data_IF_966399460716
#
_entry.id   IF_966399460716
#
_cell.length_a   1.000
_cell.length_b   1.000
_cell.length_c   1.000
_cell.angle_alpha   90.00
_cell.angle_beta   90.00
_cell.angle_gamma   90.00
#
_symmetry.space_group_name_H-M   'P 1'
#
loop_
_entity.id
_entity.type
_entity.pdbx_description
1 polymer ?
#
# COMPACT_ATOMS: atom_id res chain seq x y z
N UNK A 1 7.57 -11.41 -14.57
CA UNK A 1 8.62 -11.27 -13.05
C UNK A 1 9.43 -9.92 -13.42
N UNK A 2 8.95 -8.98 -12.79
CA UNK A 2 9.05 -7.59 -12.75
C UNK A 2 10.57 -6.93 -11.78
N UNK A 3 11.07 -8.21 -10.94
CA UNK A 3 12.51 -7.52 -9.89
C UNK A 3 13.47 -7.00 -11.14
N UNK A 4 13.65 -7.37 -11.87
CA UNK A 4 14.79 -6.38 -11.94
C UNK A 4 14.49 -5.07 -13.28
N UNK A 5 13.65 -4.40 -13.17
CA UNK A 5 12.69 -3.28 -14.07
C UNK A 5 12.66 -2.52 -12.43
N UNK A 6 12.44 -3.08 -11.04
CA UNK A 6 11.96 -2.32 -9.99
C UNK A 6 13.18 -2.06 -9.58
N UNK A 7 14.24 -2.83 -9.91
CA UNK A 7 15.90 -2.65 -9.30
C UNK A 7 15.95 -1.40 -10.18
N UNK A 8 16.38 -1.44 -11.20
CA UNK A 8 16.41 -0.62 -12.25
C UNK A 8 15.91 0.75 -11.60
N UNK A 9 14.87 0.77 -11.77
CA UNK A 9 13.97 2.10 -11.52
C UNK A 9 14.34 2.53 -10.02
N UNK A 10 14.58 2.00 -9.11
CA UNK A 10 14.90 2.07 -7.52
C UNK A 10 16.60 2.60 -7.62
N UNK A 11 17.21 2.51 -8.57
CA UNK A 11 18.75 2.74 -8.49
C UNK A 11 18.42 4.27 -8.75
N UNK A 12 17.81 5.25 -9.44
CA UNK A 12 17.62 6.57 -9.40
C UNK A 12 15.94 6.97 -9.04
N UNK A 13 16.24 6.83 -8.01
CA UNK A 13 14.34 6.18 -7.27
C UNK A 13 13.82 7.90 -7.28
N UNK A 14 15.20 8.51 -7.40
CA UNK A 14 13.89 10.34 -7.50
C UNK A 14 13.48 10.73 -8.75
N UNK A 15 14.15 10.58 -9.44
CA UNK A 15 13.63 10.71 -11.64
C UNK A 15 12.43 9.47 -11.17
N UNK A 16 12.53 8.25 -11.25
CA UNK A 16 11.55 7.30 -11.10
C UNK A 16 11.09 6.94 -10.19
N UNK A 17 10.02 7.06 -8.98
CA UNK A 17 9.04 7.66 -8.25
C UNK A 17 8.03 7.18 -8.48
N UNK A 18 7.58 7.71 -9.80
CA UNK A 18 6.26 7.41 -10.07
C UNK A 18 6.06 6.05 -10.94
N UNK A 19 6.87 5.86 -12.18
CA UNK A 19 7.46 4.68 -12.91
C UNK A 19 7.38 3.40 -12.06
N UNK A 20 8.44 3.26 -10.83
CA UNK A 20 8.22 2.47 -9.18
C UNK A 20 6.91 2.33 -8.91
N UNK A 21 6.30 3.19 -8.75
CA UNK A 21 5.10 2.62 -8.32
C UNK A 21 3.69 2.35 -9.24
N UNK A 22 3.76 2.63 -10.12
CA UNK A 22 3.06 2.50 -11.42
C UNK A 22 3.38 1.49 -11.85
N UNK A 23 4.55 0.87 -11.82
CA UNK A 23 5.19 -0.92 -12.38
C UNK A 23 4.76 -2.08 -10.99
N UNK A 24 4.61 -1.31 -9.79
CA UNK A 24 4.22 -1.89 -8.81
C UNK A 24 2.60 -2.40 -8.63
N UNK A 25 1.89 -0.85 -8.94
CA UNK A 25 0.56 -1.19 -9.47
C UNK A 25 -0.21 -2.48 -10.29
N UNK A 26 0.43 -2.15 -11.36
CA UNK A 26 0.42 -3.44 -12.60
C UNK A 26 0.67 -4.77 -12.30
N UNK A 27 1.53 -5.16 -11.82
CA UNK A 27 1.57 -5.99 -11.08
C UNK A 27 1.11 -7.11 -9.88
N UNK A 28 0.14 -6.11 -9.25
CA UNK A 28 -0.70 -6.09 -8.31
C UNK A 28 -2.25 -6.49 -8.74
N UNK A 29 -2.01 -5.92 -10.04
CA UNK A 29 -3.64 -6.26 -10.95
C UNK A 29 -3.21 -7.07 -11.87
N UNK A 30 -2.59 -7.87 -12.41
CA UNK A 30 -2.34 -8.85 -12.75
C UNK A 30 -1.89 -10.14 -11.99
N UNK A 31 -1.24 -9.74 -10.93
CA UNK A 31 -1.54 -10.77 -9.95
C UNK A 31 -3.18 -10.84 -9.20
N UNK A 32 -3.77 -10.18 -9.21
CA UNK A 32 -5.06 -10.62 -8.14
C UNK A 32 -5.79 -11.06 -9.64
N UNK A 33 -5.77 -10.52 -10.95
CA UNK A 33 -6.26 -11.26 -12.41
C UNK A 33 -5.80 -12.87 -11.90
N UNK A 34 -4.81 -12.59 -12.32
CA UNK A 34 -4.32 -14.28 -12.92
C UNK A 34 -5.05 -15.10 -11.11
N UNK A 35 -5.09 -14.55 -9.79
CA UNK A 35 -5.92 -15.32 -9.07
C UNK A 35 -7.51 -15.17 -9.05
N UNK A 36 -7.80 -14.93 -10.21
CA UNK A 36 -9.48 -14.79 -10.89
C UNK A 36 -10.10 -13.79 -10.39
N UNK A 37 -9.98 -12.84 -9.89
CA UNK A 37 -9.91 -11.38 -9.33
C UNK A 37 -10.51 -10.57 -10.72
N UNK A 38 -12.34 -10.24 -10.58
CA UNK A 38 -12.26 -9.79 -12.10
C UNK A 38 -12.27 -8.46 -11.46
N UNK A 39 -12.04 -7.14 -12.33
CA UNK A 39 -12.21 -5.99 -12.03
C UNK A 39 -13.22 -5.07 -12.83
N UNK A 40 -14.20 -4.54 -12.54
CA UNK A 40 -14.98 -4.19 -13.61
C UNK A 40 -16.13 -3.09 -12.89
N UNK A 41 -16.93 -2.72 -13.41
CA UNK A 41 -18.31 -1.74 -13.19
C UNK A 41 -18.86 -1.71 -11.96
N UNK A 42 -19.20 -3.12 -12.04
CA UNK A 42 -19.39 -3.63 -10.63
C UNK A 42 -18.54 -3.80 -9.42
N UNK A 43 -17.08 -3.58 -9.77
CA UNK A 43 -16.37 -3.64 -8.69
C UNK A 43 -16.26 -2.12 -7.92
N UNK A 44 -16.66 -2.46 -6.70
CA UNK A 44 -16.38 -1.70 -5.18
C UNK A 44 -15.00 -1.46 -4.76
N UNK A 45 -14.41 -1.19 -4.89
CA UNK A 45 -12.95 -0.80 -4.38
C UNK A 45 -12.12 0.02 -2.87
N UNK A 46 -11.96 0.37 -2.48
CA UNK A 46 -11.12 0.71 -1.34
C UNK A 46 -9.57 0.90 -1.74
N UNK A 47 -8.98 1.28 -1.79
CA UNK A 47 -7.49 1.96 -2.31
C UNK A 47 -7.19 2.49 -0.74
N UNK A 48 -6.72 1.51 0.15
CA UNK A 48 -6.22 1.93 1.21
C UNK A 48 -5.15 2.13 1.88
N UNK A 49 -4.21 3.37 2.67
CA UNK A 49 -3.47 3.79 2.33
C UNK A 49 -2.75 4.09 0.63
N UNK A 50 -3.98 5.15 0.21
CA UNK A 50 -3.67 5.49 -1.38
C UNK A 50 -2.46 5.95 -1.89
N UNK A 51 -1.35 6.51 -1.09
CA UNK A 51 -0.46 7.43 -1.32
C UNK A 51 -0.81 8.08 -2.41
N UNK A 52 -0.10 7.37 -4.20
CA UNK A 52 -0.29 8.59 -4.66
C UNK A 52 -1.61 8.28 -6.15
N UNK A 53 -2.44 7.30 -5.47
CA UNK A 53 -3.51 6.52 -6.19
C UNK A 53 -3.41 5.71 -7.24
N UNK A 54 -2.00 5.04 -7.62
CA UNK A 54 -1.78 3.99 -8.87
C UNK A 54 -3.06 2.78 -9.06
N UNK A 55 -2.85 2.19 -7.95
CA UNK A 55 -3.52 0.73 -7.62
C UNK A 55 -5.21 1.52 -8.13
N UNK A 56 -5.90 2.25 -7.18
CA UNK A 56 -7.37 2.79 -7.35
C UNK A 56 -6.99 3.26 -8.98
N UNK A 57 -6.29 4.42 -9.64
CA UNK A 57 -6.21 4.83 -10.92
C UNK A 57 -5.99 3.36 -11.87
N UNK A 58 -6.02 2.61 -12.39
CA UNK A 58 -5.92 1.55 -12.80
C UNK A 58 -6.86 0.51 -13.10
N UNK A 59 -7.72 0.37 -11.63
CA UNK A 59 -8.86 0.21 -11.44
C UNK A 59 -10.37 0.94 -12.14
N UNK A 60 -10.39 2.14 -11.71
CA UNK A 60 -10.72 3.00 -11.97
C UNK A 60 -10.82 2.97 -14.25
N UNK A 61 -9.70 2.79 -14.47
CA UNK A 61 -9.44 2.49 -16.00
C UNK A 61 -10.00 1.13 -16.33
N UNK A 62 -10.28 0.74 -15.51
CA UNK A 62 -11.05 -0.52 -15.85
C UNK A 62 -12.17 -1.06 -15.42
N UNK A 63 -13.26 0.45 -14.59
CA UNK A 63 -13.96 0.75 -14.85
C UNK A 63 -14.85 0.69 -13.22
N UNK A 64 -13.98 0.15 -12.43
CA UNK A 64 -14.32 0.04 -11.23
C UNK A 64 -15.02 1.27 -10.51
N UNK A 65 -15.82 1.28 -9.44
CA UNK A 65 -15.78 2.26 -8.35
C UNK A 65 -15.14 2.43 -7.45
N UNK A 66 -13.95 3.51 -7.57
CA UNK A 66 -13.06 3.35 -6.39
C UNK A 66 -12.90 4.50 -5.15
N UNK A 67 -12.51 4.11 -3.96
CA UNK A 67 -12.87 5.22 -2.90
C UNK A 67 -11.42 4.85 -2.65
N UNK A 68 -10.69 6.16 -2.55
CA UNK A 68 -9.46 6.53 -1.99
C UNK A 68 -9.28 6.72 -0.67
N UNK A 69 -8.49 6.07 0.26
CA UNK A 69 -8.56 6.32 1.55
C UNK A 69 -6.34 6.74 2.21
N UNK A 70 -6.68 7.61 2.53
CA UNK A 70 -5.03 7.72 3.28
C UNK A 70 -5.53 8.83 4.35
N UNK A 71 -4.20 8.68 5.51
CA UNK A 71 -3.83 10.08 6.08
C UNK A 71 -3.18 11.74 5.45
N UNK A 72 -3.36 11.87 4.41
CA UNK A 72 -3.04 12.80 3.60
C UNK A 72 -3.32 12.58 2.67
N UNK A 73 -3.83 13.31 1.62
CA UNK A 73 -4.08 13.24 0.26
C UNK A 73 -3.09 13.91 -0.49
N UNK A 74 -2.39 12.71 -1.08
CA UNK A 74 -0.92 12.71 -2.05
C UNK A 74 -1.59 12.19 -3.12
N UNK A 75 -2.52 12.11 -3.61
CA UNK A 75 -2.82 11.53 -5.05
C UNK A 75 -2.78 12.15 -6.54
N UNK A 76 -2.27 11.81 -7.29
CA UNK A 76 -2.01 12.64 -8.33
C UNK A 76 -3.02 13.54 -8.83
N UNK A 77 -3.42 14.54 -9.40
CA UNK A 77 -4.29 15.42 -9.97
C UNK A 77 -5.35 14.97 -10.63
N UNK A 78 -4.93 14.19 -11.29
CA UNK A 78 -6.33 13.23 -12.02
C UNK A 78 -6.85 12.43 -11.43
N UNK A 79 -6.46 12.38 -10.10
CA UNK A 79 -7.80 11.49 -9.57
C UNK A 79 -7.94 12.11 -8.29
N UNK A 80 -7.89 14.14 -8.13
CA UNK A 80 -8.48 14.90 -7.44
C UNK A 80 -10.02 14.90 -7.02
N UNK A 81 -10.69 14.58 -8.19
CA UNK A 81 -12.07 14.56 -7.97
C UNK A 81 -12.77 13.34 -7.90
N UNK A 82 -12.06 12.36 -7.55
CA UNK A 82 -11.97 11.11 -7.71
C UNK A 82 -12.84 10.89 -5.37
N UNK A 83 -13.86 10.37 -5.33
CA UNK A 83 -13.85 9.96 -3.89
C UNK A 83 -12.61 9.90 -2.73
N UNK A 84 -12.63 10.47 -2.01
CA UNK A 84 -11.85 10.52 -1.16
C UNK A 84 -12.42 10.56 0.42
N UNK A 85 -11.37 9.51 1.24
CA UNK A 85 -11.70 9.80 2.84
C UNK A 85 -10.71 9.58 3.49
N UNK A 86 -10.21 10.51 4.32
CA UNK A 86 -9.31 10.76 5.23
C UNK A 86 -9.37 9.50 6.39
N UNK A 87 -8.24 8.85 6.79
CA UNK A 87 -8.53 8.08 7.62
C UNK A 87 -6.81 7.68 8.17
N UNK A 88 -6.75 7.46 9.56
CA UNK A 88 -5.79 6.98 10.30
C UNK A 88 -5.99 5.33 10.80
N UNK A 89 -5.33 4.92 9.99
CA UNK A 89 -4.92 3.38 10.10
C UNK A 89 -4.78 2.71 11.40
N UNK A 90 -4.44 3.54 11.84
CA UNK A 90 -3.52 3.12 13.62
C UNK A 90 -4.67 3.16 14.70
N UNK A 91 -5.87 3.93 14.52
CA UNK A 91 -7.18 3.90 15.14
C UNK A 91 -8.53 4.40 14.42
N UNK A 92 -9.08 4.63 13.27
CA UNK A 92 -9.87 4.73 12.84
C UNK A 92 -10.66 3.48 13.43
N UNK A 93 -12.05 3.57 13.27
CA UNK A 93 -13.16 2.63 13.25
C UNK A 93 -13.12 2.39 11.65
N UNK A 94 -12.76 1.24 11.45
CA UNK A 94 -13.15 0.28 9.99
C UNK A 94 -14.35 0.55 9.53
N UNK A 95 -15.35 0.12 10.34
CA UNK A 95 -16.80 -0.04 9.73
C UNK A 95 -17.22 1.38 9.31
N UNK A 96 -16.95 2.31 9.76
CA UNK A 96 -17.20 4.11 9.09
C UNK A 96 -17.10 3.91 7.75
N UNK A 97 -15.98 2.82 7.05
CA UNK A 97 -15.53 3.18 5.83
C UNK A 97 -16.33 1.95 4.85
N UNK A 98 -17.20 1.50 5.00
CA UNK A 98 -18.22 0.92 3.91
C UNK A 98 -17.55 -0.75 4.01
N UNK A 99 -18.31 -1.16 3.29
CA UNK A 99 -17.95 -2.99 2.43
C UNK A 99 -17.33 -2.63 0.56
N UNK A 100 -16.54 -3.72 0.82
CA UNK A 100 -15.94 -3.73 -0.82
C UNK A 100 -16.10 -4.56 -1.26
N UNK A 101 -15.80 -5.08 -2.64
CA UNK A 101 -15.76 -6.05 -3.12
C UNK A 101 -14.50 -6.20 -3.21
N UNK A 102 -13.51 -5.36 -3.05
CA UNK A 102 -12.35 -5.42 -3.52
C UNK A 102 -11.33 -4.06 -2.25
N UNK A 103 -10.37 -4.37 -1.64
CA UNK A 103 -9.36 -3.88 -0.70
C UNK A 103 -8.23 -4.10 -1.29
N UNK A 104 -7.79 -2.74 -1.78
CA UNK A 104 -5.79 -2.99 -2.01
C UNK A 104 -4.89 -2.57 -0.72
N UNK A 105 -4.52 -3.09 0.12
CA UNK A 105 -3.37 -2.39 0.81
C UNK A 105 -1.86 -2.46 0.34
N UNK A 106 -1.67 -1.44 -0.57
CA UNK A 106 -0.18 -1.98 -0.57
C UNK A 106 0.96 -0.95 -0.60
N UNK A 107 1.95 -1.60 0.02
CA UNK A 107 3.01 -0.99 1.15
C UNK A 107 2.87 0.04 2.37
N UNK A 108 1.73 -0.82 3.28
CA UNK A 108 1.19 0.83 4.17
C UNK A 108 1.29 -0.13 5.55
N UNK A 109 1.26 -1.60 5.54
CA UNK A 109 1.96 -2.27 7.10
C UNK A 109 2.87 -1.55 7.67
N UNK A 110 3.71 -1.89 6.71
CA UNK A 110 5.47 -1.29 7.76
C UNK A 110 5.43 -0.06 7.87
N UNK A 111 4.14 0.64 7.93
CA UNK A 111 4.15 2.52 7.97
C UNK A 111 3.53 2.50 9.77
N UNK A 112 2.64 1.12 9.77
CA UNK A 112 1.75 1.34 10.78
C UNK A 112 2.42 1.20 12.40
N UNK A 113 2.07 1.97 13.28
CA UNK A 113 2.23 1.78 14.62
C UNK A 113 1.65 0.59 15.59
N UNK A 114 0.26 0.11 14.80
CA UNK A 114 -0.54 -0.86 15.49
C UNK A 114 -1.27 -1.51 14.12
N UNK A 115 -0.02 -2.37 13.35
CA UNK A 115 -0.66 -3.32 12.41
C UNK A 115 -1.49 -4.11 12.45
N UNK A 116 -1.74 -4.77 13.75
CA UNK A 116 -2.90 -5.77 14.17
C UNK A 116 -4.32 -4.74 14.54
N UNK A 117 -4.60 -3.44 14.46
CA UNK A 117 -5.51 -3.09 14.51
C UNK A 117 -6.35 -3.18 13.41
N UNK A 118 -5.80 -2.80 11.95
CA UNK A 118 -6.26 -3.13 10.92
C UNK A 118 -6.17 -4.40 10.17
N UNK A 119 -5.62 -5.20 10.78
CA UNK A 119 -5.46 -6.82 10.53
C UNK A 119 -6.51 -7.84 11.09
N UNK A 120 -6.87 -7.17 12.68
CA UNK A 120 -8.34 -7.47 13.38
C UNK A 120 -9.50 -7.15 12.90
N UNK A 121 -9.78 -6.28 12.09
CA UNK A 121 -10.97 -5.68 11.68
C UNK A 121 -11.25 -5.65 9.92
N UNK A 122 -10.56 -6.41 9.10
CA UNK A 122 -10.51 -6.16 7.98
C UNK A 122 -11.89 -6.79 7.58
N UNK A 123 -12.47 -7.88 8.40
CA UNK A 123 -14.14 -8.60 7.55
C UNK A 123 -14.85 -7.13 8.03
N UNK A 124 -14.91 -6.04 8.16
CA UNK A 124 -15.86 -4.87 8.23
C UNK A 124 -15.55 -3.56 6.76
N UNK A 125 -14.24 -3.85 6.44
CA UNK A 125 -14.47 -3.57 5.01
C UNK A 125 -14.34 -4.28 3.79
N UNK A 126 -14.83 -5.45 4.24
CA UNK A 126 -15.06 -6.31 3.09
C UNK A 126 -16.40 -7.18 2.86
N UNK A 127 -17.38 -7.17 1.45
CA UNK A 127 -18.12 -7.71 1.20
C UNK A 127 -17.94 -9.64 1.59
N UNK A 128 -19.50 -10.00 1.96
CA UNK A 128 -18.69 -11.77 2.19
C UNK A 128 -18.11 -12.72 1.44
N UNK A 129 -17.92 -12.18 -0.38
CA UNK A 129 -16.84 -12.67 -1.26
C UNK A 129 -15.97 -11.38 -1.64
N UNK A 130 -15.35 -10.39 -0.68
CA UNK A 130 -14.58 -9.47 -0.84
C UNK A 130 -13.54 -9.87 -0.66
N UNK A 131 -12.33 -9.53 -1.91
CA UNK A 131 -10.73 -9.67 -1.76
C UNK A 131 -9.94 -8.69 -1.21
N UNK A 132 -9.52 -8.78 0.12
CA UNK A 132 -8.00 -8.22 0.47
C UNK A 132 -7.02 -8.20 -0.42
N UNK A 133 -6.10 -7.37 -1.02
CA UNK A 133 -4.91 -7.64 -1.40
C UNK A 133 -4.23 -6.61 -0.20
N UNK A 134 -3.21 -7.62 0.41
CA UNK A 134 -2.07 -6.79 0.24
C UNK A 134 -0.45 -7.22 -0.05
N UNK A 135 0.03 -6.25 0.24
CA UNK A 135 1.88 -5.66 0.17
C UNK A 135 2.04 -5.86 1.02
N UNK A 136 3.43 -5.92 1.61
CA UNK A 136 4.74 -5.00 2.29
C UNK A 136 5.62 -5.26 2.03
N UNK A 137 6.97 -4.44 2.44
CA UNK A 137 8.15 -4.35 1.84
C UNK A 137 8.57 -5.34 3.65
N UNK A 138 9.81 -6.13 2.60
CA UNK A 138 10.05 -6.92 4.05
C UNK A 138 11.66 -6.62 4.17
N UNK A 139 11.55 -6.63 5.42
CA UNK A 139 12.89 -6.26 5.77
C UNK A 139 14.50 -6.53 4.95
N UNK A 140 14.42 -7.84 4.76
CA UNK A 140 15.11 -8.55 3.97
C UNK A 140 15.18 -8.18 2.68
N UNK A 141 14.31 -7.59 1.96
CA UNK A 141 14.37 -7.35 0.76
C UNK A 141 15.44 -5.67 0.80
N UNK A 142 15.91 -5.80 -0.49
CA UNK A 142 16.65 -4.48 -1.09
C UNK A 142 15.93 -3.17 -0.39
N UNK A 143 15.25 -3.19 -0.75
CA UNK A 143 14.03 -2.12 0.24
C UNK A 143 14.07 -2.11 1.32
N UNK A 144 14.14 -3.16 2.07
CA UNK A 144 13.33 -3.12 3.54
C UNK A 144 14.36 -2.21 4.47
N UNK A 145 15.36 -1.81 4.80
CA UNK A 145 15.84 -0.62 5.52
C UNK A 145 15.52 0.76 4.95
N UNK A 146 14.92 0.88 3.87
CA UNK A 146 14.10 2.21 3.10
C UNK A 146 15.49 3.29 3.11
N UNK A 147 15.79 4.41 3.86
CA UNK A 147 16.49 5.19 3.97
C UNK A 147 18.04 4.73 4.57
N UNK A 148 17.94 3.42 5.56
CA UNK A 148 19.14 2.93 6.01
C UNK A 148 19.68 1.57 5.31
N UNK A 149 19.05 1.09 3.76
CA UNK A 149 19.21 0.45 3.05
C UNK A 149 20.78 0.72 2.53
N UNK A 150 21.79 0.08 2.48
CA UNK A 150 21.98 -1.03 2.79
C UNK A 150 22.20 -1.75 4.26
N UNK A 151 22.51 -0.64 4.85
CA UNK A 151 23.11 -0.60 6.42
C UNK A 151 21.68 -1.99 7.13
N UNK A 152 21.00 -1.64 6.85
CA UNK A 152 19.91 -2.60 7.72
C UNK A 152 20.28 -3.81 7.93
N UNK A 153 20.88 -4.77 6.79
CA UNK A 153 21.62 -6.29 6.96
C UNK A 153 22.80 -6.29 7.82
N UNK A 154 23.18 -5.04 8.93
CA UNK A 154 24.07 -5.77 9.48
C UNK A 154 22.94 -5.13 10.91
N UNK A 155 21.94 -5.00 10.81
CA UNK A 155 20.85 -5.39 12.02
C UNK A 155 20.52 -4.13 12.60
N UNK A 156 19.57 -3.73 13.73
CA UNK A 156 18.88 -2.65 13.93
C UNK A 156 20.30 -1.84 14.82
N UNK A 157 21.11 -2.50 15.36
CA UNK A 157 22.42 -1.16 16.01
C UNK A 157 23.35 -0.34 15.23
N UNK A 158 23.68 -1.09 13.89
CA UNK A 158 24.55 -0.58 13.01
C UNK A 158 23.68 0.70 11.95
N UNK A 159 22.77 1.16 12.21
CA UNK A 159 22.21 2.33 11.17
C UNK A 159 22.75 3.63 11.84
N UNK A 160 22.82 5.00 11.36
CA UNK A 160 22.95 6.30 11.55
C UNK A 160 21.46 6.43 12.63
N UNK A 161 22.24 6.58 13.65
CA UNK A 161 20.68 7.34 14.67
C UNK A 161 20.35 8.63 14.25
N UNK A 162 19.78 8.62 13.26
CA UNK A 162 18.77 9.50 12.80
C UNK A 162 17.42 9.98 13.58
N UNK A 163 17.73 10.55 14.45
CA UNK A 163 16.47 10.81 15.49
C UNK A 163 15.07 12.01 14.53
N UNK A 164 14.74 11.26 13.59
CA UNK A 164 13.63 11.87 12.15
C UNK A 164 12.53 10.79 13.33
N UNK A 165 11.73 11.30 13.81
CA UNK A 165 10.39 10.95 14.30
C UNK A 165 10.38 9.62 15.42
N UNK A 166 10.68 9.38 16.44
CA UNK A 166 10.56 8.79 17.43
C UNK A 166 9.12 7.05 17.48
N UNK A 167 8.21 7.45 16.18
CA UNK A 167 7.26 6.18 16.02
C UNK A 167 7.18 6.09 14.73
N UNK A 168 8.49 5.86 14.25
CA UNK A 168 8.61 5.18 12.88
C UNK A 168 9.06 3.73 12.38
N UNK A 169 9.49 3.21 13.50
CA UNK A 169 9.85 1.74 13.41
C UNK A 169 9.94 1.23 14.85
N UNK A 170 8.45 0.91 15.42
CA UNK A 170 8.53 -0.64 16.40
C UNK A 170 8.18 -1.64 14.90
N UNK A 171 9.38 -2.51 14.25
CA UNK A 171 9.70 -3.37 14.05
C UNK A 171 8.74 -4.74 14.53
N UNK A 172 7.65 -5.29 14.14
CA UNK A 172 6.92 -6.41 13.97
C UNK A 172 7.89 -7.21 13.67
N UNK A 173 9.12 -8.19 14.41
CA UNK A 173 9.89 -9.73 14.31
C UNK A 173 8.69 -10.02 15.33
N UNK A 174 8.10 -10.90 14.62
CA UNK A 174 7.12 -12.19 15.66
C UNK A 174 8.01 -12.71 16.20
N UNK A 175 8.28 -13.05 17.56
CA UNK A 175 8.52 -14.24 18.24
C UNK A 175 8.39 -15.50 17.71
#
# INVERSE_FOLDING_TARGET
>A
MILPQLIRLHLDYEKNAHAFFELQAHDALDWLQAGGVQIGPETRMLDLGCGHGYPGQLCREAGAQVVFADFEDLRLDSLKEAPFQQIDLNQADLADYGRHDLVMCSNVLEHLAEPNHLLRHLDQLLNPSGVFYLSWTNWLSPWGGHEFSPWHYLGKRSGPVHTVGKNLFKTYIGE
#
